data_IF_737762973276
#
_entry.id   IF_737762973276
#
_cell.length_a   1.000
_cell.length_b   1.000
_cell.length_c   1.000
_cell.angle_alpha   90.00
_cell.angle_beta   90.00
_cell.angle_gamma   90.00
#
_symmetry.space_group_name_H-M   'P 1'
#
loop_
_entity.id
_entity.type
_entity.pdbx_description
1 polymer ?
#
# COMPACT_ATOMS: atom_id res chain seq x y z
N UNK A 1 6.11 -7.67 10.04
CA UNK A 1 5.94 -9.16 10.88
C UNK A 1 6.90 -9.03 11.18
N UNK A 2 8.32 -9.61 9.93
CA UNK A 2 9.51 -9.41 9.75
C UNK A 2 10.36 -8.98 10.89
N UNK A 3 10.41 -7.84 10.52
CA UNK A 3 11.10 -7.07 11.13
C UNK A 3 11.00 -6.73 12.67
N UNK A 4 9.79 -7.26 13.24
CA UNK A 4 9.07 -7.24 14.43
C UNK A 4 10.23 -8.48 15.15
N UNK A 5 9.86 -9.54 14.41
CA UNK A 5 10.08 -11.13 14.52
C UNK A 5 11.68 -10.76 15.16
N UNK A 6 12.23 -10.24 14.15
CA UNK A 6 13.58 -9.84 14.26
C UNK A 6 13.82 -9.35 15.31
N UNK A 7 13.23 -8.06 15.85
CA UNK A 7 13.96 -7.19 17.33
C UNK A 7 13.46 -8.16 18.03
N UNK A 8 12.58 -8.56 18.28
CA UNK A 8 12.10 -9.66 19.27
C UNK A 8 13.35 -10.60 19.71
N UNK A 9 13.41 -11.24 18.40
CA UNK A 9 14.99 -12.51 18.53
C UNK A 9 16.11 -11.76 19.16
N UNK A 10 16.44 -10.56 18.42
CA UNK A 10 17.58 -10.03 19.00
C UNK A 10 17.41 -9.27 20.71
N UNK A 11 16.27 -9.16 21.11
CA UNK A 11 15.87 -8.99 22.62
C UNK A 11 15.87 -9.98 23.34
N UNK A 12 15.25 -11.31 22.67
CA UNK A 12 15.37 -12.51 23.47
C UNK A 12 16.50 -13.15 23.93
N UNK A 13 17.76 -12.97 22.56
CA UNK A 13 19.08 -13.36 22.85
C UNK A 13 20.02 -12.47 23.98
N UNK A 14 19.81 -10.82 23.72
CA UNK A 14 20.31 -10.18 24.75
C UNK A 14 19.96 -10.43 26.56
N UNK A 15 18.47 -10.73 26.34
CA UNK A 15 17.62 -10.95 27.81
C UNK A 15 18.13 -11.99 28.25
N UNK A 16 18.62 -13.39 27.39
CA UNK A 16 18.63 -14.97 27.72
C UNK A 16 17.52 -15.43 28.14
N UNK A 17 16.23 -14.74 27.24
CA UNK A 17 14.77 -15.56 26.84
C UNK A 17 14.39 -15.81 26.20
N UNK A 18 15.53 -17.21 24.88
CA UNK A 18 15.70 -17.58 23.97
C UNK A 18 14.60 -18.65 24.71
N UNK A 19 14.40 -19.68 25.55
CA UNK A 19 13.24 -20.68 25.37
C UNK A 19 11.67 -19.87 25.47
N UNK A 20 11.56 -19.31 26.39
CA UNK A 20 9.98 -18.40 25.88
C UNK A 20 9.92 -18.31 24.25
N UNK A 21 11.54 -17.10 23.88
CA UNK A 21 10.98 -16.94 22.74
C UNK A 21 10.26 -17.89 21.26
N UNK A 22 11.34 -19.37 21.40
CA UNK A 22 10.93 -20.34 21.33
C UNK A 22 9.37 -21.10 21.69
N UNK A 23 8.82 -20.70 22.26
CA UNK A 23 7.79 -21.45 22.50
C UNK A 23 6.65 -20.45 22.04
N UNK A 24 7.15 -18.91 21.77
CA UNK A 24 5.68 -18.02 21.85
C UNK A 24 5.70 -18.38 20.11
N UNK A 25 7.69 -18.40 19.54
CA UNK A 25 7.16 -18.38 18.05
C UNK A 25 6.53 -19.83 17.01
N UNK A 26 6.84 -21.36 18.20
CA UNK A 26 5.99 -22.44 17.77
C UNK A 26 4.44 -22.40 18.18
N UNK A 27 3.95 -21.48 18.76
CA UNK A 27 2.51 -21.57 19.40
C UNK A 27 2.43 -20.92 17.78
N UNK A 28 2.94 -19.19 17.98
CA UNK A 28 2.67 -18.84 16.31
C UNK A 28 1.99 -19.50 15.29
N UNK A 29 3.04 -20.31 15.28
CA UNK A 29 3.53 -20.97 13.58
C UNK A 29 2.13 -22.56 13.73
N UNK A 30 2.13 -23.19 14.06
CA UNK A 30 1.07 -24.06 14.87
C UNK A 30 -0.63 -23.03 14.50
N UNK A 31 -0.47 -21.56 15.17
CA UNK A 31 -2.00 -21.16 15.05
C UNK A 31 -1.98 -20.36 13.37
N UNK A 32 -0.74 -20.28 12.82
CA UNK A 32 -0.38 -20.16 11.52
C UNK A 32 -0.73 -21.32 10.60
N UNK A 33 -0.60 -22.46 11.36
CA UNK A 33 -0.66 -23.87 9.79
C UNK A 33 -2.21 -24.26 10.11
N UNK A 34 -2.82 -23.64 11.72
CA UNK A 34 -4.48 -24.03 11.74
C UNK A 34 -5.29 -23.50 10.69
N UNK A 35 -4.80 -21.51 10.82
CA UNK A 35 -5.30 -21.04 10.03
C UNK A 35 -4.98 -21.25 7.99
N UNK A 36 -3.86 -21.43 8.06
CA UNK A 36 -4.15 -21.82 6.55
C UNK A 36 -4.57 -23.37 6.26
N UNK A 37 -4.57 -24.33 7.08
CA UNK A 37 -5.24 -25.41 7.14
C UNK A 37 -7.15 -25.61 6.95
N UNK A 38 -7.72 -24.48 7.26
CA UNK A 38 -8.91 -23.86 7.73
C UNK A 38 -9.33 -23.13 6.48
N UNK A 39 -8.58 -22.90 5.45
CA UNK A 39 -8.53 -22.07 4.51
C UNK A 39 -8.13 -22.94 3.09
N UNK A 40 -7.66 -23.86 3.46
CA UNK A 40 -6.90 -24.28 2.35
C UNK A 40 -7.73 -24.62 1.05
N UNK A 41 -8.77 -25.08 1.26
CA UNK A 41 -9.79 -25.34 0.13
C UNK A 41 -9.84 -24.33 -1.03
N UNK A 42 -10.10 -22.94 -0.44
CA UNK A 42 -10.28 -21.46 -0.76
C UNK A 42 -8.44 -21.26 -1.45
N UNK A 43 -7.71 -21.66 -0.70
CA UNK A 43 -6.42 -20.92 -1.43
C UNK A 43 -6.07 -22.05 -2.49
N UNK A 44 -5.84 -23.60 -2.44
CA UNK A 44 -5.93 -24.13 -3.70
C UNK A 44 -7.09 -23.35 -4.54
N UNK A 45 -8.04 -23.48 -4.39
CA UNK A 45 -9.47 -22.89 -5.23
C UNK A 45 -8.78 -21.96 -6.25
N UNK A 46 -8.00 -20.51 -5.42
CA UNK A 46 -7.55 -19.43 -5.90
C UNK A 46 -6.02 -19.44 -6.71
N UNK A 47 -5.03 -20.45 -6.35
CA UNK A 47 -4.31 -20.91 -7.08
C UNK A 47 -4.35 -21.84 -8.22
N UNK A 48 -5.01 -22.61 -8.34
CA UNK A 48 -5.48 -23.80 -9.56
C UNK A 48 -6.36 -22.79 -10.54
N UNK A 49 -6.58 -21.63 -9.75
CA UNK A 49 -7.08 -20.70 -11.21
C UNK A 49 -6.79 -19.53 -11.55
N UNK A 50 -5.57 -19.15 -10.81
CA UNK A 50 -5.06 -17.99 -10.87
C UNK A 50 -4.51 -17.87 -12.43
N UNK A 51 -4.14 -18.74 -12.77
CA UNK A 51 -3.59 -18.93 -14.17
C UNK A 51 -4.55 -18.58 -15.32
N UNK A 52 -5.71 -18.49 -14.50
CA UNK A 52 -6.92 -18.31 -16.20
C UNK A 52 -7.18 -16.83 -16.23
N UNK A 53 -6.83 -16.07 -14.61
CA UNK A 53 -6.85 -14.91 -14.65
C UNK A 53 -5.85 -14.04 -15.13
N UNK A 54 -6.60 -12.74 -15.20
CA UNK A 54 -5.70 -11.44 -15.23
C UNK A 54 -4.25 -11.71 -14.20
N UNK A 55 -4.46 -11.88 -13.72
CA UNK A 55 -2.88 -12.22 -12.68
C UNK A 55 -1.60 -13.83 -13.56
N UNK A 56 -2.63 -14.54 -13.72
CA UNK A 56 -1.60 -15.60 -14.23
C UNK A 56 -0.86 -15.41 -15.62
N UNK A 57 -0.71 -14.16 -16.41
CA UNK A 57 0.29 -13.89 -17.47
C UNK A 57 -0.84 -13.29 -18.75
N UNK A 58 -0.70 -13.01 -19.27
CA UNK A 58 -1.51 -12.98 -20.48
C UNK A 58 -0.90 -14.01 -22.25
N UNK A 59 -2.08 -14.36 -22.14
CA UNK A 59 -2.15 -15.20 -22.80
C UNK A 59 -1.40 -15.22 -24.18
N UNK A 60 -1.78 -13.28 -24.44
CA UNK A 60 -1.09 -13.01 -25.65
C UNK A 60 0.45 -13.12 -25.44
N UNK A 61 1.02 -13.63 -26.41
CA UNK A 61 2.25 -13.53 -26.21
C UNK A 61 2.92 -11.88 -26.81
N UNK A 62 4.03 -11.70 -25.52
CA UNK A 62 4.66 -10.20 -25.59
C UNK A 62 5.69 -10.49 -27.35
N UNK A 63 5.81 -9.19 -27.85
CA UNK A 63 6.64 -8.91 -28.74
C UNK A 63 7.56 -9.90 -29.01
N UNK A 64 7.86 -10.46 -28.20
CA UNK A 64 9.51 -11.20 -28.21
C UNK A 64 9.24 -12.78 -27.58
N UNK A 65 7.98 -13.32 -28.28
CA UNK A 65 7.90 -14.69 -28.08
C UNK A 65 8.05 -15.49 -26.70
N UNK A 66 8.20 -14.65 -25.60
CA UNK A 66 8.02 -15.45 -24.13
C UNK A 66 7.03 -14.47 -23.14
N UNK A 67 6.44 -15.96 -22.71
CA UNK A 67 5.36 -15.83 -22.25
C UNK A 67 5.71 -15.74 -20.44
N UNK A 68 5.29 -14.41 -20.47
CA UNK A 68 5.05 -13.37 -19.42
C UNK A 68 4.24 -14.39 -17.89
N UNK A 69 5.07 -14.80 -17.50
CA UNK A 69 4.45 -15.40 -16.37
C UNK A 69 4.17 -14.33 -14.76
N UNK A 70 3.28 -13.96 -14.25
CA UNK A 70 3.04 -13.24 -13.47
C UNK A 70 2.14 -11.83 -14.20
N UNK A 71 1.84 -10.99 -13.05
CA UNK A 71 1.61 -9.63 -13.52
C UNK A 71 2.27 -8.72 -14.16
N UNK A 72 1.26 -8.07 -15.26
CA UNK A 72 2.80 -7.30 -15.69
C UNK A 72 3.05 -6.20 -14.77
N UNK A 73 3.71 -5.59 -14.58
CA UNK A 73 4.98 -4.38 -13.74
C UNK A 73 4.36 -3.11 -14.17
N UNK A 74 3.61 -3.00 -15.29
CA UNK A 74 3.09 -1.97 -15.87
C UNK A 74 1.74 -1.81 -15.07
N UNK A 75 0.61 -2.64 -15.13
CA UNK A 75 -0.69 -3.11 -14.36
C UNK A 75 -0.25 -2.62 -13.25
N UNK A 76 0.96 -3.65 -12.54
CA UNK A 76 1.05 -3.53 -10.60
C UNK A 76 1.36 -2.20 -10.66
N UNK A 77 1.89 -1.35 -11.33
CA UNK A 77 2.08 0.00 -10.73
C UNK A 77 1.61 0.82 -11.70
N UNK A 78 0.13 0.78 -12.24
CA UNK A 78 -0.47 1.82 -12.78
C UNK A 78 -1.46 2.95 -11.42
N UNK A 79 -1.62 2.12 -10.25
CA UNK A 79 -2.21 2.65 -9.56
C UNK A 79 -1.08 3.86 -7.97
N UNK A 80 0.22 3.97 -8.60
CA UNK A 80 1.07 4.27 -7.78
C UNK A 80 0.98 5.40 -7.34
N UNK A 81 1.26 5.92 -5.70
CA UNK A 81 1.30 7.35 -5.65
C UNK A 81 2.27 8.15 -5.90
N UNK A 82 1.91 9.59 -6.79
CA UNK A 82 3.11 10.69 -6.71
C UNK A 82 3.52 10.97 -6.02
N UNK A 83 4.79 10.92 -5.92
CA UNK A 83 5.87 11.07 -4.99
C UNK A 83 5.19 12.66 -4.10
N UNK A 84 4.61 13.83 -4.79
CA UNK A 84 4.02 15.20 -4.23
C UNK A 84 2.51 14.93 -3.42
N UNK A 85 2.17 13.80 -3.92
CA UNK A 85 0.79 13.30 -3.85
C UNK A 85 0.60 12.22 -2.38
N UNK A 86 2.04 12.05 -1.91
CA UNK A 86 2.58 11.05 -0.53
C UNK A 86 2.19 12.43 0.57
N UNK A 87 2.23 13.44 0.38
CA UNK A 87 1.88 15.22 1.69
C UNK A 87 0.43 14.79 1.10
N UNK A 88 -0.65 14.47 0.70
CA UNK A 88 -1.81 13.90 1.09
C UNK A 88 -2.23 13.29 2.47
N UNK A 89 -1.49 12.64 2.59
CA UNK A 89 -1.34 11.34 3.77
C UNK A 89 -1.36 12.55 5.16
N UNK A 90 -0.64 14.19 4.96
CA UNK A 90 -0.65 14.98 5.76
C UNK A 90 -1.69 15.72 5.61
N UNK A 91 -1.78 16.44 4.82
CA UNK A 91 -2.46 17.67 4.21
C UNK A 91 -3.46 17.02 3.55
N UNK A 92 -5.08 17.14 3.55
CA UNK A 92 -6.21 16.80 3.22
C UNK A 92 -6.78 17.02 1.93
N UNK A 93 -7.23 16.35 0.96
CA UNK A 93 -7.31 17.29 -0.40
C UNK A 93 -6.27 17.89 -1.17
N UNK A 94 -4.88 17.38 -0.99
CA UNK A 94 -3.90 18.23 -1.54
C UNK A 94 -3.91 18.29 -3.22
N UNK A 95 -4.66 17.09 -3.29
CA UNK A 95 -4.34 16.97 -5.31
C UNK A 95 -6.07 16.83 -5.22
N UNK A 96 -6.96 17.28 -4.66
CA UNK A 96 -8.07 17.31 -5.21
C UNK A 96 -9.13 16.07 -4.22
N UNK A 97 -9.94 16.06 -4.74
CA UNK A 97 -11.06 15.12 -4.05
C UNK A 97 -11.49 13.31 -4.96
N UNK A 98 -12.04 13.22 -5.26
CA UNK A 98 -12.37 11.98 -6.25
C UNK A 98 -12.12 12.41 -7.58
N UNK A 99 -11.82 11.21 -8.28
CA UNK A 99 -12.03 11.30 -10.03
C UNK A 99 -13.57 11.02 -10.33
N UNK A 100 -14.25 10.65 -9.63
CA UNK A 100 -15.95 10.18 -10.47
C UNK A 100 -16.85 11.58 -9.00
N UNK A 101 -15.84 12.27 -8.08
CA UNK A 101 -16.70 12.78 -7.39
C UNK A 101 -16.39 14.62 -7.58
N UNK A 102 -17.63 15.49 -8.06
CA UNK A 102 -17.38 16.24 -8.78
C UNK A 102 -17.76 17.48 -7.90
N UNK A 103 -17.30 18.81 -7.97
CA UNK A 103 -17.71 20.14 -7.15
C UNK A 103 -18.83 20.16 -6.52
N UNK A 104 -19.91 21.26 -5.75
CA UNK A 104 -20.86 21.30 -5.12
C UNK A 104 -21.14 22.81 -5.82
N UNK A 105 -22.61 22.38 -6.20
CA UNK A 105 -23.39 23.34 -7.39
C UNK A 105 -23.42 24.76 -6.83
N UNK A 106 -22.94 24.61 -5.17
CA UNK A 106 -23.13 26.79 -4.55
C UNK A 106 -21.38 26.96 -4.51
N UNK A 107 -20.56 26.00 -4.77
CA UNK A 107 -19.14 26.60 -4.29
C UNK A 107 -18.71 27.81 -5.91
N UNK A 108 -17.50 28.25 -5.55
CA UNK A 108 -16.80 29.18 -6.65
C UNK A 108 -16.68 28.94 -7.67
N UNK A 109 -16.34 27.27 -7.68
CA UNK A 109 -16.72 26.95 -9.17
C UNK A 109 -17.55 26.35 -10.03
N UNK A 110 -18.86 26.13 -9.60
CA UNK A 110 -19.77 26.17 -10.14
C UNK A 110 -20.30 27.65 -11.08
N UNK A 111 -20.39 28.78 -9.92
CA UNK A 111 -19.94 30.07 -10.53
C UNK A 111 -19.05 30.19 -11.55
N UNK A 112 -17.75 29.57 -11.54
CA UNK A 112 -17.07 30.22 -12.87
C UNK A 112 -17.68 29.44 -13.50
N UNK A 113 -18.13 28.08 -13.84
CA UNK A 113 -18.72 27.10 -14.93
C UNK A 113 -20.36 27.70 -15.09
N UNK A 114 -20.80 28.22 -15.19
CA UNK A 114 -22.27 28.93 -15.50
C UNK A 114 -21.63 29.42 -17.19
N UNK A 115 -21.44 30.10 -17.00
CA UNK A 115 -20.77 30.14 -18.58
C UNK A 115 -20.51 29.40 -19.42
N UNK A 116 -19.73 28.36 -19.01
CA UNK A 116 -19.66 27.07 -20.18
C UNK A 116 -20.34 26.03 -20.16
N UNK A 117 -21.69 26.21 -18.97
CA UNK A 117 -22.99 25.26 -19.36
C UNK A 117 -22.67 23.36 -18.83
N UNK A 118 -21.33 24.09 -17.91
CA UNK A 118 -21.29 22.12 -17.55
C UNK A 118 -21.23 22.13 -15.87
N UNK A 119 -22.01 21.07 -15.71
CA UNK A 119 -22.14 20.49 -14.74
C UNK A 119 -20.90 20.25 -13.69
N UNK A 120 -20.75 21.19 -12.50
CA UNK A 120 -19.88 20.97 -11.63
C UNK A 120 -19.51 19.82 -11.07
N UNK A 121 -20.35 19.00 -10.88
CA UNK A 121 -21.07 17.61 -10.24
C UNK A 121 -19.84 16.42 -11.36
N UNK A 122 -20.31 16.66 -12.07
CA UNK A 122 -19.58 15.93 -13.04
C UNK A 122 -17.84 16.07 -13.84
N UNK A 123 -17.65 16.71 -13.27
CA UNK A 123 -15.89 17.31 -12.90
C UNK A 123 -14.72 16.28 -11.84
N UNK A 124 -14.06 15.84 -12.69
CA UNK A 124 -13.44 14.94 -11.60
C UNK A 124 -12.44 16.12 -10.48
N UNK A 125 -12.77 15.84 -9.53
CA UNK A 125 -12.02 16.56 -8.52
C UNK A 125 -10.49 16.12 -8.20
N UNK A 126 -10.08 15.22 -8.79
CA UNK A 126 -8.71 15.27 -8.68
C UNK A 126 -7.88 14.86 -9.88
N UNK A 127 -6.73 15.30 -9.52
CA UNK A 127 -6.01 16.47 -10.35
C UNK A 127 -4.22 15.61 -10.41
N UNK A 128 -4.14 14.22 -9.55
CA UNK A 128 -2.90 13.64 -9.34
C UNK A 128 -2.81 12.68 -10.58
N UNK A 129 -2.16 12.07 -10.30
CA UNK A 129 -1.29 10.82 -11.76
C UNK A 129 -2.38 9.81 -11.55
N UNK A 130 -2.86 9.38 -10.41
CA UNK A 130 -3.66 8.00 -10.41
C UNK A 130 -4.94 8.16 -11.51
N UNK A 131 -5.22 6.88 -11.96
CA UNK A 131 -5.90 6.83 -13.30
C UNK A 131 -7.46 6.96 -13.00
N UNK A 132 -7.95 6.47 -12.02
CA UNK A 132 -9.20 6.09 -11.32
C UNK A 132 -8.74 5.91 -9.67
N UNK A 133 -9.56 7.38 -8.21
CA UNK A 133 -9.33 7.12 -7.51
C UNK A 133 -10.53 7.70 -6.64
N UNK A 134 -11.16 7.07 -5.76
CA UNK A 134 -12.08 7.55 -4.65
C UNK A 134 -11.36 9.64 -3.94
N UNK A 135 -10.50 9.22 -4.00
CA UNK A 135 -9.58 10.52 -3.34
C UNK A 135 -8.66 10.19 -2.93
N UNK A 136 -7.19 10.62 -2.33
CA UNK A 136 -5.91 10.21 -1.60
C UNK A 136 -6.56 10.22 -0.25
N UNK A 137 -5.71 9.34 -0.05
CA UNK A 137 -6.08 9.24 1.44
C UNK A 137 -5.27 10.14 2.40
N UNK A 138 -5.84 10.40 3.42
CA UNK A 138 -5.45 11.29 4.29
C UNK A 138 -5.69 10.50 5.87
N UNK A 139 -4.27 10.21 6.82
CA UNK A 139 -4.02 9.42 7.93
C UNK A 139 -4.89 10.27 9.32
N UNK A 140 -5.15 11.57 9.00
CA UNK A 140 -5.41 12.54 9.88
C UNK A 140 -4.57 12.72 10.79
N UNK A 141 -4.90 14.44 10.96
CA UNK A 141 -4.12 15.38 12.16
C UNK A 141 -3.35 14.35 13.46
N UNK A 142 -4.48 14.10 14.12
CA UNK A 142 -4.08 13.32 15.65
C UNK A 142 -3.37 12.47 15.22
N UNK A 143 -3.58 11.20 13.96
CA UNK A 143 -2.64 9.94 14.14
C UNK A 143 -1.23 10.71 13.82
N UNK A 144 -0.70 11.04 12.94
CA UNK A 144 0.46 11.74 12.33
C UNK A 144 1.18 12.74 13.55
N UNK A 145 0.20 13.52 14.33
CA UNK A 145 1.03 14.47 15.35
C UNK A 145 1.49 12.82 16.75
N UNK A 146 0.61 11.98 17.24
CA UNK A 146 0.59 11.01 17.57
C UNK A 146 1.94 9.97 17.53
N UNK A 147 1.80 9.89 16.31
CA UNK A 147 3.21 9.15 15.61
C UNK A 147 4.62 10.00 15.92
N UNK A 148 4.36 11.38 15.83
CA UNK A 148 5.23 12.03 15.58
C UNK A 148 6.32 12.26 17.08
N UNK A 149 5.06 12.39 17.73
CA UNK A 149 5.38 13.03 19.12
C UNK A 149 5.87 11.54 20.08
N UNK A 150 5.30 9.99 19.40
CA UNK A 150 5.87 8.92 19.54
C UNK A 150 6.99 8.41 19.71
N UNK A 151 7.65 8.80 18.11
CA UNK A 151 8.97 9.27 17.79
C UNK A 151 10.06 9.72 19.17
N UNK A 152 10.01 11.19 19.78
CA UNK A 152 10.27 11.65 20.82
C UNK A 152 9.94 11.28 22.21
N UNK A 153 8.96 10.37 22.75
CA UNK A 153 8.91 10.60 23.68
C UNK A 153 9.26 8.67 23.91
N UNK A 154 8.91 7.77 23.42
CA UNK A 154 8.75 6.75 23.09
C UNK A 154 10.71 6.05 23.28
N UNK A 155 11.00 5.47 24.52
CA UNK A 155 12.58 4.82 24.28
C UNK A 155 12.62 3.58 24.08
N UNK A 156 13.86 3.21 23.03
CA UNK A 156 13.85 1.93 22.99
C UNK A 156 13.93 2.14 21.69
N UNK A 157 14.35 0.98 20.78
CA UNK A 157 14.31 0.79 19.66
C UNK A 157 14.09 0.08 18.66
N UNK A 158 12.72 -0.04 19.20
CA UNK A 158 11.16 -0.32 18.52
C UNK A 158 10.84 0.71 17.77
N UNK A 159 10.94 1.81 18.23
CA UNK A 159 10.69 2.97 17.24
C UNK A 159 11.50 3.38 15.67
N UNK A 160 12.42 2.73 15.79
CA UNK A 160 13.40 2.71 14.35
C UNK A 160 12.92 2.03 13.52
N UNK A 161 12.77 0.54 13.99
CA UNK A 161 12.20 -0.12 12.97
C UNK A 161 10.95 -0.07 12.82
N UNK A 162 9.87 0.42 13.31
CA UNK A 162 8.73 0.78 12.88
C UNK A 162 8.91 1.65 11.94
N UNK A 163 9.64 3.18 12.07
CA UNK A 163 9.98 4.51 11.38
C UNK A 163 10.47 3.57 9.95
N UNK A 164 11.54 2.85 10.08
CA UNK A 164 11.86 2.24 8.90
C UNK A 164 11.22 1.38 7.69
N UNK A 165 10.15 0.72 8.94
CA UNK A 165 9.18 -0.18 7.59
C UNK A 165 8.10 1.18 7.20
N UNK A 166 7.48 1.82 7.96
CA UNK A 166 6.95 2.70 7.39
C UNK A 166 7.36 3.56 6.06
N UNK A 167 8.75 4.09 6.21
CA UNK A 167 9.55 4.69 5.24
C UNK A 167 9.54 3.85 3.88
N UNK A 168 10.23 2.38 4.10
CA UNK A 168 9.69 1.53 2.95
C UNK A 168 8.28 0.98 2.66
N UNK A 169 7.45 0.96 3.72
CA UNK A 169 5.92 1.35 2.86
C UNK A 169 5.88 2.33 1.69
N UNK A 170 5.75 3.50 2.35
CA UNK A 170 5.54 4.98 1.65
C UNK A 170 6.16 5.13 0.00
N UNK A 171 7.84 4.49 0.18
CA UNK A 171 8.81 4.46 -0.63
C UNK A 171 7.76 3.35 -1.45
N UNK A 172 7.73 2.06 -1.59
CA UNK A 172 6.78 1.39 -2.44
C UNK A 172 5.51 1.50 -2.69
N UNK A 173 4.75 2.55 -2.01
CA UNK A 173 3.47 3.05 -2.78
C UNK A 173 4.15 3.82 -3.86
N UNK A 174 5.18 4.52 -3.92
CA UNK A 174 5.58 5.44 -5.62
C UNK A 174 5.45 4.43 -6.62
N UNK A 175 5.90 2.95 -6.81
CA UNK A 175 5.33 2.11 -7.83
C UNK A 175 6.12 2.72 -8.50
N UNK A 176 5.66 3.26 -10.06
CA UNK A 176 6.48 3.23 -11.37
C UNK A 176 7.02 4.51 -11.18
N UNK A 177 6.84 5.62 -10.40
CA UNK A 177 7.95 6.37 -9.85
C UNK A 177 9.32 6.19 -8.88
N UNK A 178 9.27 5.26 -8.92
CA UNK A 178 10.74 4.99 -8.06
C UNK A 178 10.44 3.30 -8.34
N UNK A 179 10.73 3.05 -9.81
CA UNK A 179 10.75 1.68 -10.32
C UNK A 179 12.25 1.36 -9.89
N UNK A 180 13.65 1.32 -9.79
CA UNK A 180 14.44 -0.21 -9.44
C UNK A 180 14.39 -0.27 -8.13
N UNK A 181 13.21 0.50 -6.61
CA UNK A 181 13.01 -0.07 -5.75
C UNK A 181 11.92 -1.00 -5.66
N UNK A 182 10.85 -0.81 -6.75
CA UNK A 182 9.91 -1.37 -6.92
C UNK A 182 10.11 -3.01 -7.41
N UNK A 183 10.99 -2.78 -8.80
CA UNK A 183 11.78 -4.03 -9.39
C UNK A 183 12.13 -5.14 -8.42
N UNK A 184 12.90 -4.23 -6.85
CA UNK A 184 13.43 -5.28 -6.48
C UNK A 184 12.76 -5.86 -5.90
N UNK A 185 11.40 -5.40 -5.14
CA UNK A 185 10.39 -6.20 -4.74
C UNK A 185 9.44 -7.19 -5.78
N UNK A 186 9.23 -6.90 -7.19
CA UNK A 186 8.66 -7.46 -7.98
C UNK A 186 9.33 -8.83 -8.45
N UNK A 187 11.05 -8.41 -8.40
CA UNK A 187 11.45 -9.76 -9.19
C UNK A 187 11.69 -10.87 -7.98
N UNK A 188 11.20 -10.87 -6.81
CA UNK A 188 11.76 -11.49 -5.64
C UNK A 188 10.50 -11.96 -4.55
#
# INVERSE_FOLDING_TARGET
LAAFWINELVQAIRNKELPHFAKVTGLLLLAAALAVGSNAGMLYYIDSHSSETMRGGSELTAENGEKQEGLDLEYATAWSYGKGETFNLLIPNLYGGSSQGGFSQDGDVAEALRNYQADPSQLPAYWGPQPMTSGPVYIGAVALFLAVFGMFVLKGRSKWWIFIVTLLAVMLSWGHNFLWFTELFFNY
#
